data_IF_024617800214
#
_entry.id   IF_024617800214
#
_cell.length_a   1.000
_cell.length_b   1.000
_cell.length_c   1.000
_cell.angle_alpha   90.00
_cell.angle_beta   90.00
_cell.angle_gamma   90.00
#
_symmetry.space_group_name_H-M   'P 1'
#
loop_
_entity.id
_entity.type
_entity.pdbx_description
1 polymer ?
#
# COMPACT_ATOMS: atom_id res chain seq x y z
N UNK A 1 -10.81 2.75 -22.62
CA UNK A 1 -9.83 3.83 -22.95
C UNK A 1 -8.94 4.41 -21.99
N UNK A 2 -7.95 4.85 -21.99
CA UNK A 2 -6.54 5.08 -20.36
C UNK A 2 -7.80 5.76 -19.95
N UNK A 3 -7.77 5.50 -18.42
CA UNK A 3 -8.44 5.98 -17.39
C UNK A 3 -7.60 7.39 -17.42
N UNK A 4 -7.92 8.59 -17.22
CA UNK A 4 -7.45 9.91 -16.64
C UNK A 4 -6.90 9.72 -15.30
N UNK A 5 -5.91 8.97 -14.91
CA UNK A 5 -5.39 9.03 -13.65
C UNK A 5 -6.27 10.12 -12.38
N UNK A 6 -6.34 9.98 -11.14
CA UNK A 6 -6.89 10.56 -10.61
C UNK A 6 -6.18 11.14 -10.04
N UNK A 7 -5.31 11.55 -9.69
CA UNK A 7 -3.98 12.06 -8.89
C UNK A 7 -3.42 12.84 -9.66
N UNK A 8 -2.79 14.11 -8.86
CA UNK A 8 -1.57 14.44 -8.86
C UNK A 8 -0.42 14.04 -8.59
N UNK A 9 0.71 14.58 -8.45
CA UNK A 9 1.49 14.54 -7.35
C UNK A 9 1.18 13.71 -6.35
N UNK A 10 1.06 12.36 -5.95
CA UNK A 10 0.73 11.64 -4.88
C UNK A 10 2.21 11.07 -3.94
N UNK A 11 2.65 11.44 -2.70
CA UNK A 11 3.60 10.99 -1.88
C UNK A 11 2.86 9.58 -1.15
N UNK A 12 3.93 8.79 -1.08
CA UNK A 12 3.87 7.41 -0.52
C UNK A 12 5.31 7.14 0.21
N UNK A 13 4.91 6.24 0.80
CA UNK A 13 6.08 5.26 1.85
C UNK A 13 5.97 4.07 2.12
N UNK A 14 7.01 3.26 1.04
CA UNK A 14 6.84 1.75 0.56
C UNK A 14 7.75 1.15 1.94
N UNK A 15 6.76 0.96 2.69
CA UNK A 15 7.87 -0.05 4.04
C UNK A 15 7.99 -1.77 3.92
N UNK A 16 8.87 -2.28 3.59
CA UNK A 16 9.28 -3.30 3.34
C UNK A 16 10.39 -4.23 4.14
N UNK A 17 9.82 -5.33 5.21
CA UNK A 17 10.24 -5.83 5.24
C UNK A 17 11.43 -6.84 4.85
N UNK A 18 12.57 -7.54 4.94
CA UNK A 18 13.24 -8.81 4.41
C UNK A 18 12.54 -9.96 4.24
N UNK A 19 11.71 -10.32 5.62
CA UNK A 19 11.33 -11.81 5.54
C UNK A 19 9.98 -11.37 4.27
N UNK A 20 10.16 -12.37 3.65
CA UNK A 20 9.37 -12.91 2.24
C UNK A 20 8.41 -13.77 3.17
N UNK A 21 7.15 -13.41 2.25
CA UNK A 21 5.66 -14.04 2.52
C UNK A 21 5.79 -15.32 1.01
N UNK A 22 4.94 -16.13 1.12
CA UNK A 22 4.80 -17.15 -0.38
C UNK A 22 3.48 -16.82 -0.50
N UNK A 23 3.77 -16.61 -1.99
CA UNK A 23 2.11 -16.34 -2.35
C UNK A 23 1.15 -17.11 -2.31
N UNK A 24 1.90 -18.24 -2.38
CA UNK A 24 1.17 -20.25 -2.20
C UNK A 24 0.48 -19.98 -0.91
N UNK A 25 1.25 -20.08 -0.01
CA UNK A 25 0.92 -19.56 1.19
C UNK A 25 -0.21 -18.84 1.88
N UNK A 26 -0.13 -17.82 1.31
CA UNK A 26 -0.98 -16.71 1.75
C UNK A 26 -2.81 -17.39 1.14
N UNK A 27 -2.64 -17.57 -0.29
CA UNK A 27 -3.60 -18.12 -1.05
C UNK A 27 -4.25 -19.08 0.04
N UNK A 28 -3.21 -20.32 0.12
CA UNK A 28 -3.88 -21.18 0.79
C UNK A 28 -4.23 -21.76 2.35
N UNK A 29 -3.82 -20.13 2.76
CA UNK A 29 -4.28 -19.66 3.84
C UNK A 29 -5.96 -19.11 4.04
N UNK A 30 -5.77 -18.50 2.90
CA UNK A 30 -6.96 -17.55 2.47
C UNK A 30 -9.09 -18.26 2.97
N UNK A 31 -9.28 -17.49 3.89
CA UNK A 31 -10.94 -18.22 4.36
C UNK A 31 -11.81 -17.21 3.48
N UNK A 32 -12.61 -17.88 3.03
CA UNK A 32 -13.27 -17.20 2.31
C UNK A 32 -14.84 -16.75 2.69
N UNK A 33 -15.05 -17.07 4.29
CA UNK A 33 -15.58 -16.14 5.15
C UNK A 33 -15.48 -15.00 5.98
N UNK A 34 -14.03 -14.66 5.74
CA UNK A 34 -13.21 -13.42 5.99
C UNK A 34 -13.25 -12.52 4.79
N UNK A 35 -13.19 -12.92 3.75
CA UNK A 35 -13.24 -11.59 2.65
C UNK A 35 -14.09 -10.63 3.00
N UNK A 36 -13.99 -9.62 2.33
CA UNK A 36 -14.59 -8.48 1.81
C UNK A 36 -15.79 -8.69 1.96
N UNK A 37 -17.22 -7.43 2.21
CA UNK A 37 -18.39 -7.79 1.64
C UNK A 37 -19.03 -6.72 0.46
N UNK A 38 -16.93 -5.53 0.30
CA UNK A 38 -17.62 -4.83 -0.31
C UNK A 38 -17.88 -5.20 -1.89
N UNK A 39 -18.39 -4.36 -2.91
CA UNK A 39 -18.86 -4.48 -4.16
C UNK A 39 -17.02 -3.93 -4.85
N UNK A 40 -16.41 -4.70 -5.69
CA UNK A 40 -15.34 -4.60 -6.37
C UNK A 40 -15.68 -3.30 -7.10
N UNK A 41 -16.91 -3.43 -8.00
CA UNK A 41 -17.05 -2.60 -9.00
C UNK A 41 -17.51 -0.90 -8.09
N UNK A 42 -18.09 -1.16 -7.46
CA UNK A 42 -18.43 0.06 -6.26
C UNK A 42 -17.17 0.88 -5.84
N UNK A 43 -16.07 -0.14 -5.33
CA UNK A 43 -14.73 0.70 -4.76
C UNK A 43 -14.33 1.11 -5.61
N UNK A 44 -14.22 0.37 -7.37
CA UNK A 44 -14.10 1.02 -8.16
C UNK A 44 -14.37 2.43 -8.91
N UNK A 45 -15.53 2.43 -8.58
CA UNK A 45 -16.53 4.08 -8.88
C UNK A 45 -16.02 4.52 -8.50
N UNK A 46 -15.85 4.30 -7.03
CA UNK A 46 -15.26 5.89 -5.88
C UNK A 46 -13.90 6.38 -6.18
N UNK A 47 -13.50 4.86 -6.48
CA UNK A 47 -11.67 5.46 -6.36
C UNK A 47 -11.87 6.07 -7.47
N UNK A 48 -12.68 5.85 -8.87
CA UNK A 48 -12.12 6.49 -10.05
C UNK A 48 -13.13 8.25 -10.30
N UNK A 49 -14.16 8.53 -8.90
CA UNK A 49 -14.87 9.27 -8.83
C UNK A 49 -14.43 10.87 -7.82
N UNK A 50 -13.33 9.95 -6.56
CA UNK A 50 -12.71 10.10 -5.70
C UNK A 50 -11.39 10.47 -5.40
N UNK A 51 -10.74 9.53 -6.22
CA UNK A 51 -9.40 9.20 -6.60
C UNK A 51 -8.51 8.66 -5.10
N UNK A 52 -8.03 9.41 -4.43
CA UNK A 52 -6.98 9.03 -3.12
C UNK A 52 -8.11 9.50 -2.26
N UNK A 53 -8.42 10.29 -1.86
CA UNK A 53 -9.51 11.35 -1.45
C UNK A 53 -10.46 10.49 -0.68
N UNK A 54 -10.88 9.08 -1.43
CA UNK A 54 -12.42 8.50 -1.01
C UNK A 54 -12.38 8.38 0.39
N UNK A 55 -13.64 8.81 0.57
CA UNK A 55 -13.35 8.17 1.92
C UNK A 55 -13.11 6.92 2.63
N UNK A 56 -12.29 7.25 4.01
CA UNK A 56 -12.62 6.22 5.10
C UNK A 56 -11.33 4.98 4.69
N UNK A 57 -10.91 4.48 5.82
CA UNK A 57 -9.74 3.31 5.36
C UNK A 57 -10.88 1.98 4.80
N UNK A 58 -12.16 1.50 4.71
CA UNK A 58 -12.85 0.56 3.66
C UNK A 58 -13.28 0.99 2.76
N UNK A 59 -12.47 2.21 2.08
CA UNK A 59 -12.74 2.34 0.58
C UNK A 59 -11.05 1.02 0.08
N UNK A 60 -10.55 0.95 1.05
CA UNK A 60 -9.17 0.08 0.78
C UNK A 60 -8.72 -1.01 0.96
N UNK A 61 -9.32 -1.72 0.48
CA UNK A 61 -9.66 -3.77 0.73
C UNK A 61 -8.33 -4.30 0.15
N UNK A 62 -7.93 -5.18 0.67
CA UNK A 62 -6.92 -6.62 0.43
C UNK A 62 -7.55 -7.37 0.89
N UNK A 63 -8.24 -8.72 0.41
CA UNK A 63 -8.70 -9.95 0.98
C UNK A 63 -7.13 -10.85 1.35
N UNK A 64 -6.30 -10.40 0.92
CA UNK A 64 -5.06 -11.19 1.38
C UNK A 64 -4.73 -10.61 2.78
N UNK A 65 -4.53 -9.52 2.88
CA UNK A 65 -4.08 -8.84 4.62
C UNK A 65 -4.24 -9.78 5.91
N UNK A 66 -5.98 -9.76 5.92
CA UNK A 66 -6.03 -11.38 6.82
C UNK A 66 -5.32 -12.53 6.84
N UNK A 67 -5.00 -13.40 6.01
CA UNK A 67 -4.03 -14.41 5.57
C UNK A 67 -3.16 -14.44 5.87
N UNK A 68 -2.47 -13.02 5.19
CA UNK A 68 -1.35 -12.67 5.47
C UNK A 68 -0.48 -12.53 7.12
N UNK A 69 -1.41 -11.77 7.58
CA UNK A 69 -1.34 -11.78 8.83
C UNK A 69 -1.41 -12.86 9.68
N UNK A 70 -1.61 -13.70 9.49
CA UNK A 70 -2.08 -14.67 10.17
C UNK A 70 -1.12 -15.99 9.79
N UNK A 71 -0.64 -15.92 8.72
CA UNK A 71 0.67 -16.53 8.30
C UNK A 71 1.95 -15.77 9.05
N UNK A 72 1.92 -14.38 9.33
CA UNK A 72 2.92 -13.53 9.73
C UNK A 72 2.69 -12.58 10.63
N UNK A 73 2.50 -12.58 11.87
CA UNK A 73 1.53 -11.68 12.89
C UNK A 73 2.96 -10.68 12.93
N UNK A 74 4.31 -10.81 12.38
CA UNK A 74 4.79 -9.23 12.66
C UNK A 74 4.30 -8.52 11.74
N UNK A 75 3.84 -8.64 10.72
CA UNK A 75 3.45 -7.76 9.51
C UNK A 75 2.32 -7.02 9.96
N UNK A 76 1.38 -7.60 11.15
CA UNK A 76 0.11 -7.10 11.09
C UNK A 76 0.66 -5.92 11.97
N UNK A 77 1.42 -6.46 13.49
CA UNK A 77 2.26 -5.86 14.08
C UNK A 77 2.67 -4.26 13.80
N UNK A 78 3.48 -4.56 12.44
CA UNK A 78 4.54 -3.45 11.50
C UNK A 78 3.02 -2.51 10.92
N UNK A 79 2.06 -3.10 10.55
CA UNK A 79 0.65 -2.47 9.49
C UNK A 79 0.84 -1.31 10.90
N UNK A 80 0.16 -2.00 12.32
CA UNK A 80 -0.52 -1.41 13.29
C UNK A 80 -0.07 -0.31 13.80
N UNK A 81 1.64 -0.34 13.74
CA UNK A 81 2.48 0.68 14.18
C UNK A 81 2.26 2.00 13.03
N UNK A 82 2.26 1.67 11.68
CA UNK A 82 2.65 2.69 10.61
C UNK A 82 0.86 3.41 10.83
N UNK A 83 0.30 2.36 11.22
CA UNK A 83 -1.22 3.26 11.56
C UNK A 83 -1.19 4.42 12.40
N UNK A 84 -0.06 4.45 13.26
CA UNK A 84 -0.13 5.40 14.46
C UNK A 84 0.71 6.46 13.78
N UNK A 85 1.27 6.56 12.76
CA UNK A 85 2.23 7.78 12.06
C UNK A 85 1.49 8.35 11.57
N UNK A 86 0.95 9.74 12.18
CA UNK A 86 0.64 11.34 11.75
C UNK A 86 1.03 11.18 10.60
N UNK A 87 0.07 11.95 9.38
CA UNK A 87 0.28 12.51 7.98
C UNK A 87 -0.33 11.80 6.97
N UNK A 88 -0.32 10.15 6.89
CA UNK A 88 -0.50 9.63 6.05
C UNK A 88 -2.09 9.67 6.18
N UNK A 89 -2.86 9.18 5.09
CA UNK A 89 -4.05 8.95 4.86
C UNK A 89 -4.10 7.94 4.88
N UNK A 90 -3.70 6.56 4.81
CA UNK A 90 -3.52 5.22 4.05
C UNK A 90 -2.93 4.43 4.72
N UNK A 91 -2.95 3.02 5.02
CA UNK A 91 -2.15 1.97 4.92
C UNK A 91 -2.48 0.93 4.44
N UNK A 92 -1.90 0.00 3.78
CA UNK A 92 -2.34 -0.95 3.22
C UNK A 92 -1.09 -1.80 2.63
N UNK A 93 -1.48 -3.09 2.82
CA UNK A 93 -0.13 -4.35 2.00
C UNK A 93 -0.72 -3.96 0.83
N UNK A 94 0.57 -4.40 -0.16
CA UNK A 94 0.51 -4.54 -1.13
C UNK A 94 0.60 -5.91 -1.83
N UNK A 95 -0.26 -6.69 -2.74
CA UNK A 95 -0.65 -7.53 -2.81
C UNK A 95 -0.83 -8.88 -1.86
N UNK A 96 0.25 -10.20 -1.52
CA UNK A 96 0.17 -10.97 -0.82
C UNK A 96 0.94 -10.63 0.67
N UNK A 97 1.59 -9.37 0.52
CA UNK A 97 2.73 -8.84 0.62
C UNK A 97 3.99 -9.25 0.70
N UNK A 98 5.20 -9.32 1.48
CA UNK A 98 5.25 -8.29 2.60
C UNK A 98 5.33 -6.95 2.56
N UNK A 99 5.20 -6.19 1.75
CA UNK A 99 5.11 -4.74 1.32
C UNK A 99 4.08 -3.88 1.96
N UNK A 100 4.48 -2.87 2.65
CA UNK A 100 3.41 -2.12 3.11
C UNK A 100 3.23 -0.66 2.47
N UNK A 101 2.35 -0.32 2.12
CA UNK A 101 2.71 1.39 1.58
C UNK A 101 1.89 2.49 2.51
N UNK A 102 2.30 3.17 2.58
CA UNK A 102 1.23 4.11 3.38
C UNK A 102 1.17 5.60 2.21
N UNK A 103 0.03 5.63 1.92
CA UNK A 103 -0.33 6.85 1.42
C UNK A 103 -0.49 8.22 1.80
N UNK A 104 0.23 9.69 1.83
CA UNK A 104 0.48 10.57 2.25
C UNK A 104 2.19 11.01 2.58
N UNK A 105 2.13 11.63 3.36
CA UNK A 105 3.48 12.16 3.71
C UNK A 105 3.67 12.05 5.29
N UNK A 106 4.21 11.65 6.29
CA UNK A 106 4.24 11.69 7.49
C UNK A 106 4.62 13.12 7.87
N UNK A 107 3.60 13.33 9.28
CA UNK A 107 4.11 14.72 9.60
C UNK A 107 5.51 15.30 9.88
N UNK A 108 6.52 14.39 9.92
CA UNK A 108 7.85 14.23 10.41
C UNK A 108 8.53 13.26 9.68
N UNK A 109 9.17 13.52 8.37
CA UNK A 109 9.92 12.55 7.73
C UNK A 109 11.33 11.68 8.26
N UNK A 110 11.74 12.61 9.24
CA UNK A 110 12.75 12.80 9.44
C UNK A 110 12.68 11.39 10.85
N UNK A 111 11.60 11.65 11.96
CA UNK A 111 11.23 10.94 13.02
C UNK A 111 10.80 9.83 11.99
N UNK A 112 10.02 9.57 10.85
CA UNK A 112 9.39 7.92 10.55
C UNK A 112 10.72 7.48 9.99
N UNK A 113 11.72 7.99 8.88
CA UNK A 113 12.59 7.38 8.89
C UNK A 113 13.50 6.58 9.96
N UNK A 114 13.65 7.62 10.92
CA UNK A 114 14.46 7.05 12.12
C UNK A 114 14.12 5.71 12.78
N UNK A 115 12.24 5.76 12.97
CA UNK A 115 11.36 4.86 13.68
C UNK A 115 12.00 3.58 12.97
N UNK A 116 11.36 3.81 11.72
CA UNK A 116 10.91 2.27 10.60
C UNK A 116 12.24 1.61 9.67
N UNK A 117 13.06 2.56 9.16
CA UNK A 117 14.01 2.53 8.42
C UNK A 117 15.52 1.74 9.02
N UNK A 118 15.43 2.10 10.37
CA UNK A 118 16.51 1.82 11.51
C UNK A 118 16.03 0.21 12.26
N UNK A 119 14.79 0.07 12.44
CA UNK A 119 14.75 -1.60 12.67
C UNK A 119 15.48 -2.43 11.37
N UNK A 120 15.84 -3.54 12.34
CA UNK A 120 17.15 -4.45 11.48
C UNK A 120 15.30 -5.48 10.70
N UNK A 121 16.26 -5.51 9.57
CA UNK A 121 15.37 -6.26 8.83
C UNK A 121 14.04 -5.48 7.64
N UNK A 122 13.61 -4.43 8.00
CA UNK A 122 13.45 -3.52 6.93
C UNK A 122 13.59 -2.56 6.50
N UNK A 123 13.35 -1.87 5.13
CA UNK A 123 13.33 -0.65 4.32
C UNK A 123 12.37 0.15 4.17
N UNK A 124 12.88 1.62 4.28
CA UNK A 124 12.38 2.47 3.94
C UNK A 124 12.43 2.91 2.44
N UNK A 125 11.25 3.38 1.67
CA UNK A 125 10.73 4.07 0.05
C UNK A 125 9.99 4.84 0.02
N UNK A 126 10.77 6.21 0.50
CA UNK A 126 9.81 7.61 0.29
C UNK A 126 9.82 7.29 -1.56
N UNK A 127 8.62 7.62 -2.10
CA UNK A 127 7.86 7.63 -3.67
C UNK A 127 7.11 8.19 -4.05
N UNK A 128 6.71 8.17 -5.27
CA UNK A 128 5.33 8.91 -5.98
C UNK A 128 4.69 8.28 -6.71
N UNK A 129 3.41 8.57 -6.89
CA UNK A 129 3.24 7.60 -8.11
C UNK A 129 3.33 7.68 -10.14
N UNK A 130 3.92 6.79 -10.03
CA UNK A 130 4.79 7.10 -11.79
C UNK A 130 2.92 7.80 -12.62
N UNK A 131 3.57 8.94 -13.22
CA UNK A 131 2.65 9.30 -14.07
C UNK A 131 3.38 9.22 -15.41
N UNK A 132 2.67 9.11 -16.21
CA UNK A 132 2.75 9.12 -17.73
C UNK A 132 2.12 10.30 -18.76
N UNK A 133 2.70 10.66 -19.30
CA UNK A 133 2.05 11.60 -20.55
C UNK A 133 1.47 10.87 -21.52
N UNK A 134 0.44 10.81 -22.69
CA UNK A 134 -0.07 10.02 -23.45
C UNK A 134 0.75 10.46 -24.21
N UNK A 135 1.26 9.60 -24.81
CA UNK A 135 1.87 10.03 -26.34
C UNK A 135 3.74 10.13 -26.20
N UNK A 136 4.70 10.03 -24.99
CA UNK A 136 5.92 9.88 -24.68
C UNK A 136 5.85 8.67 -24.73
N UNK A 137 6.42 7.55 -25.99
CA UNK A 137 6.62 6.32 -26.17
C UNK A 137 8.44 6.10 -25.49
N UNK A 138 8.63 6.32 -24.22
CA UNK A 138 9.56 6.34 -23.52
C UNK A 138 8.71 5.18 -22.12
N UNK A 139 9.42 4.05 -22.66
CA UNK A 139 9.70 2.85 -21.84
C UNK A 139 11.24 3.43 -21.09
N UNK A 140 10.79 3.51 -20.15
CA UNK A 140 11.67 3.52 -18.67
C UNK A 140 13.40 3.48 -19.28
N UNK A 141 13.53 5.06 -19.01
CA UNK A 141 14.85 5.69 -19.13
C UNK A 141 15.33 5.33 -17.57
N UNK A 142 16.27 4.59 -17.30
CA UNK A 142 16.93 4.59 -16.15
C UNK A 142 17.54 5.58 -15.33
N UNK A 143 16.95 6.11 -14.16
CA UNK A 143 18.21 6.97 -13.67
C UNK A 143 19.53 6.40 -13.45
N UNK A 144 20.14 7.21 -14.07
CA UNK A 144 21.79 6.90 -13.14
C UNK A 144 22.36 7.90 -12.53
#
# INVERSE_FOLDING_TARGET
TPVKAPFGKVKLCIVKPDIGLSTPQVFGALDYDQLSKEDPEELLARFLEFGVDADGDDAYVNDLEQPAFDCLPELKALKEDLLKVKGFDHVMMSGSGTSIFCIGEPDDMDAFMAEFDSREGVSVFPTEFTQREEGEGVWFEGSL
#
